data_IF_916668245564
#
_entry.id   IF_916668245564
#
_cell.length_a   1.000
_cell.length_b   1.000
_cell.length_c   1.000
_cell.angle_alpha   90.00
_cell.angle_beta   90.00
_cell.angle_gamma   90.00
#
_symmetry.space_group_name_H-M   'P 1'
#
loop_
_entity.id
_entity.type
_entity.pdbx_description
1 polymer ?
#
# COMPACT_ATOMS: atom_id res chain seq x y z
N UNK A 1 -9.06 -15.21 6.80
CA UNK A 1 -8.61 -14.10 6.07
C UNK A 1 -9.38 -14.27 4.72
N UNK A 2 -9.35 -13.57 3.95
CA UNK A 2 -10.02 -13.26 2.77
C UNK A 2 -9.31 -12.17 2.17
N UNK A 3 -8.79 -12.59 1.27
CA UNK A 3 -7.91 -11.87 0.11
C UNK A 3 -8.90 -11.17 -0.75
N UNK A 4 -8.81 -9.62 -0.32
CA UNK A 4 -9.95 -8.72 -1.38
C UNK A 4 -9.39 -7.37 -1.33
N UNK A 5 -9.11 -6.35 -2.74
CA UNK A 5 -9.32 -4.94 -2.50
C UNK A 5 -10.66 -4.39 -2.25
N UNK A 6 -11.25 -4.20 -0.92
CA UNK A 6 -11.53 -3.80 -0.80
C UNK A 6 -12.19 -1.92 -0.97
N UNK A 7 -10.66 -1.21 -0.81
CA UNK A 7 -10.80 -0.11 -1.48
C UNK A 7 -10.90 0.68 -2.94
N UNK A 8 -10.72 -0.01 -3.80
CA UNK A 8 -10.48 -0.17 -5.17
C UNK A 8 -12.54 -0.14 -5.75
N UNK A 9 -12.97 -1.49 -4.90
CA UNK A 9 -14.78 -1.00 -5.17
C UNK A 9 -15.27 -0.03 -4.47
N UNK A 10 -14.73 0.07 -3.35
CA UNK A 10 -15.01 1.36 -2.83
C UNK A 10 -14.87 2.93 -3.49
N UNK A 11 -13.58 3.01 -4.71
CA UNK A 11 -13.69 3.88 -5.40
C UNK A 11 -13.93 4.05 -6.76
N UNK A 12 -14.31 3.00 -7.20
CA UNK A 12 -15.38 2.55 -8.61
C UNK A 12 -16.59 3.60 -7.66
N UNK A 13 -17.12 2.69 -6.89
CA UNK A 13 -18.55 3.05 -6.07
C UNK A 13 -18.68 4.18 -6.29
N UNK A 14 -17.37 5.55 -5.65
CA UNK A 14 -17.52 6.94 -5.47
C UNK A 14 -17.50 7.99 -6.57
N UNK A 15 -16.18 7.48 -7.76
CA UNK A 15 -15.83 8.33 -8.49
C UNK A 15 -16.23 7.98 -10.13
N UNK A 16 -17.06 6.61 -10.89
CA UNK A 16 -17.23 6.23 -11.55
C UNK A 16 -18.16 7.20 -12.14
N UNK A 17 -19.39 8.07 -11.11
CA UNK A 17 -20.58 8.72 -11.32
C UNK A 17 -20.64 9.96 -10.40
N UNK A 18 -21.46 10.96 -10.77
CA UNK A 18 -21.52 11.93 -9.91
C UNK A 18 -22.08 11.26 -8.69
N UNK A 19 -23.03 10.48 -8.61
CA UNK A 19 -23.79 10.25 -7.31
C UNK A 19 -23.49 8.88 -7.04
N UNK A 20 -23.13 9.01 -5.35
CA UNK A 20 -22.32 7.87 -4.87
C UNK A 20 -23.13 6.45 -5.19
N UNK A 21 -22.27 5.38 -5.52
CA UNK A 21 -22.95 4.28 -5.48
C UNK A 21 -22.92 3.71 -3.75
N UNK A 22 -24.07 3.52 -3.25
CA UNK A 22 -23.75 2.90 -2.01
C UNK A 22 -24.09 1.35 -1.63
N UNK A 23 -24.21 0.30 -2.85
CA UNK A 23 -24.50 -0.76 -2.89
C UNK A 23 -23.99 -1.74 -3.78
N UNK A 24 -23.20 -2.81 -3.37
CA UNK A 24 -22.22 -3.51 -4.22
C UNK A 24 -23.16 -4.20 -4.96
N UNK A 25 -24.45 -4.52 -4.76
CA UNK A 25 -25.31 -4.84 -6.10
C UNK A 25 -25.49 -4.37 -7.33
N UNK A 26 -24.87 -3.24 -6.92
CA UNK A 26 -24.99 -2.02 -8.51
C UNK A 26 -24.55 -2.72 -9.65
N UNK A 27 -25.45 -2.59 -10.97
CA UNK A 27 -24.53 -3.39 -12.09
C UNK A 27 -23.43 -3.14 -12.43
N UNK A 28 -22.95 -2.16 -12.44
CA UNK A 28 -21.34 -1.35 -12.43
C UNK A 28 -20.43 -1.58 -11.43
N UNK A 29 -20.93 -1.92 -10.07
CA UNK A 29 -20.04 -2.16 -8.98
C UNK A 29 -19.67 -3.74 -9.03
N UNK A 30 -21.14 -4.14 -8.97
CA UNK A 30 -20.72 -5.82 -9.13
C UNK A 30 -19.95 -6.68 -9.50
N UNK A 31 -19.43 -6.40 -10.92
CA UNK A 31 -18.58 -7.09 -11.89
C UNK A 31 -16.92 -6.85 -10.67
N UNK A 32 -16.93 -6.09 -10.71
CA UNK A 32 -15.75 -5.11 -9.56
C UNK A 32 -15.32 -5.59 -8.38
N UNK A 33 -16.78 -5.73 -7.93
CA UNK A 33 -16.71 -6.65 -6.42
C UNK A 33 -16.55 -8.18 -7.04
N UNK A 34 -17.25 -8.86 -7.58
CA UNK A 34 -16.99 -9.96 -7.90
C UNK A 34 -15.15 -10.42 -8.59
N UNK A 35 -14.82 -9.55 -9.07
CA UNK A 35 -13.28 -9.17 -9.52
C UNK A 35 -12.35 -9.59 -8.75
N UNK A 36 -12.82 -8.78 -7.64
CA UNK A 36 -12.16 -7.83 -6.40
C UNK A 36 -11.99 -8.85 -5.19
N UNK A 37 -13.07 -9.55 -4.78
CA UNK A 37 -13.74 -10.79 -3.81
C UNK A 37 -12.86 -11.98 -3.84
N UNK A 38 -11.57 -12.39 -3.19
CA UNK A 38 -10.93 -13.63 -3.30
C UNK A 38 -9.71 -13.11 -4.13
N UNK A 39 -9.51 -12.30 -4.92
CA UNK A 39 -8.46 -11.42 -5.86
C UNK A 39 -8.06 -10.25 -4.65
N UNK A 40 -6.22 -10.26 -4.45
CA UNK A 40 -5.64 -9.45 -3.90
C UNK A 40 -4.48 -9.32 -4.60
N UNK A 41 -3.76 -8.00 -4.76
CA UNK A 41 -2.60 -7.55 -5.19
C UNK A 41 -1.51 -7.89 -4.24
N UNK A 42 -1.45 -8.63 -3.25
CA UNK A 42 -0.25 -9.12 -2.32
C UNK A 42 -0.42 -7.98 -1.12
N UNK A 43 -1.26 -6.39 -1.43
CA UNK A 43 -0.45 -5.38 -0.49
C UNK A 43 -0.85 -5.91 0.95
N UNK A 44 -0.40 -5.55 2.11
CA UNK A 44 -0.20 -6.25 3.23
C UNK A 44 -0.63 -4.88 3.65
N UNK A 45 -1.44 -4.83 4.83
CA UNK A 45 -1.82 -3.44 5.77
C UNK A 45 -1.19 -3.86 7.05
N UNK A 46 -0.28 -3.47 7.36
CA UNK A 46 0.60 -3.53 8.80
C UNK A 46 -0.09 -2.41 9.37
N UNK A 47 -1.60 -2.49 10.29
CA UNK A 47 -1.93 -1.64 11.34
C UNK A 47 -0.32 -1.41 12.66
N UNK A 48 0.36 0.10 12.30
CA UNK A 48 1.16 0.25 13.05
C UNK A 48 0.91 1.34 14.06
N UNK A 49 1.19 1.50 15.22
CA UNK A 49 1.15 2.82 16.01
C UNK A 49 2.42 3.50 16.44
N UNK A 50 3.59 3.09 15.68
CA UNK A 50 4.61 3.91 16.42
C UNK A 50 5.10 5.09 15.29
N UNK A 51 5.66 5.75 15.81
CA UNK A 51 5.72 7.21 15.57
C UNK A 51 7.37 7.77 15.79
N UNK A 52 8.09 8.73 15.12
CA UNK A 52 9.65 8.77 15.70
C UNK A 52 10.54 7.42 15.33
N UNK A 53 10.17 6.42 14.78
CA UNK A 53 10.77 5.68 14.27
C UNK A 53 12.48 5.75 13.88
N UNK A 54 13.41 4.88 14.77
CA UNK A 54 15.15 5.07 14.37
C UNK A 54 14.91 3.55 13.74
N UNK A 55 15.28 4.12 12.45
CA UNK A 55 15.85 2.91 12.16
C UNK A 55 17.22 2.10 12.49
N UNK A 56 17.14 0.51 12.19
CA UNK A 56 18.50 -0.02 13.22
C UNK A 56 19.72 -0.09 12.08
N UNK A 57 20.54 0.35 12.62
CA UNK A 57 21.94 0.97 11.87
C UNK A 57 21.89 2.46 10.98
N UNK A 58 20.77 2.59 11.13
CA UNK A 58 20.98 3.96 10.31
C UNK A 58 21.13 5.32 11.16
N UNK A 59 22.22 6.26 10.21
CA UNK A 59 22.49 7.91 10.87
C UNK A 59 21.40 8.75 10.72
N UNK A 60 20.55 8.42 9.62
CA UNK A 60 20.00 9.82 9.68
C UNK A 60 18.57 9.94 10.54
N UNK A 61 17.51 11.16 10.92
CA UNK A 61 16.87 11.46 11.68
C UNK A 61 15.83 10.42 11.82
N UNK A 62 14.84 10.27 13.02
CA UNK A 62 13.90 9.47 13.32
C UNK A 62 12.76 10.04 12.47
N UNK A 63 12.17 8.48 12.13
CA UNK A 63 10.63 8.55 10.77
C UNK A 63 9.41 9.14 11.52
N UNK A 64 8.97 10.32 11.40
CA UNK A 64 7.75 10.12 11.83
C UNK A 64 6.81 9.19 11.26
N UNK A 65 6.51 8.36 10.44
CA UNK A 65 6.23 6.77 10.49
C UNK A 65 6.89 6.42 9.31
N UNK A 66 6.46 4.95 8.74
CA UNK A 66 7.00 4.28 7.93
C UNK A 66 6.11 4.01 6.92
N UNK A 67 6.07 4.48 5.40
CA UNK A 67 5.05 4.50 4.53
C UNK A 67 5.48 3.95 3.21
N UNK A 68 6.44 4.40 3.21
CA UNK A 68 7.35 4.23 1.35
C UNK A 68 8.96 3.45 2.12
N UNK A 69 9.56 2.69 1.19
CA UNK A 69 10.85 2.17 1.44
C UNK A 69 12.06 3.14 1.69
N UNK A 70 12.94 3.10 2.74
CA UNK A 70 14.02 4.05 2.91
C UNK A 70 15.36 3.63 2.70
N UNK A 71 15.96 4.64 2.56
CA UNK A 71 17.30 4.38 1.98
C UNK A 71 18.25 5.42 2.68
N UNK A 72 19.27 4.99 3.05
CA UNK A 72 20.05 6.29 3.25
C UNK A 72 22.13 5.94 2.57
N UNK A 73 22.35 7.30 2.55
CA UNK A 73 24.36 7.01 2.11
C UNK A 73 24.77 7.70 3.47
N UNK A 74 26.26 7.90 2.98
CA UNK A 74 27.08 9.08 3.88
C UNK A 74 26.54 10.67 3.30
N UNK A 75 25.88 11.21 2.64
CA UNK A 75 25.20 12.19 2.41
C UNK A 75 23.88 12.00 3.02
N UNK A 76 22.98 11.39 3.36
CA UNK A 76 22.16 10.94 3.97
C UNK A 76 20.80 10.45 3.40
N UNK A 77 19.20 10.69 3.75
CA UNK A 77 18.31 10.28 2.93
C UNK A 77 18.15 10.22 1.69
N UNK A 78 17.48 9.09 0.67
CA UNK A 78 17.57 9.42 -0.52
C UNK A 78 15.89 9.65 -0.43
N UNK A 79 15.81 10.44 -1.48
CA UNK A 79 14.53 11.00 -1.73
C UNK A 79 13.49 10.16 -2.34
N UNK A 80 12.51 9.36 -1.23
CA UNK A 80 11.27 8.31 -1.27
C UNK A 80 10.42 8.54 -2.31
N UNK A 81 10.62 10.16 -3.59
CA UNK A 81 9.55 10.80 -3.68
C UNK A 81 9.80 10.78 -5.18
N UNK A 82 11.34 10.47 -5.25
CA UNK A 82 11.80 10.83 -6.53
C UNK A 82 12.24 9.11 -7.34
N UNK A 83 11.59 8.50 -7.67
CA UNK A 83 11.69 7.32 -8.74
C UNK A 83 13.23 7.32 -9.86
N UNK A 84 13.59 8.53 -10.32
CA UNK A 84 13.97 8.29 -10.70
C UNK A 84 15.77 8.07 -10.64
N UNK A 85 15.63 8.97 -9.73
CA UNK A 85 16.83 8.30 -8.28
C UNK A 85 16.92 6.96 -7.48
N UNK A 86 15.91 7.49 -6.68
CA UNK A 86 15.63 6.19 -5.94
C UNK A 86 14.95 4.95 -6.46
N UNK A 87 15.74 3.79 -7.03
CA UNK A 87 15.28 2.53 -7.36
C UNK A 87 15.83 1.70 -6.95
N UNK A 88 14.49 0.35 -6.58
CA UNK A 88 14.65 -0.33 -5.64
C UNK A 88 13.43 -1.61 -6.28
N UNK A 89 14.20 -2.64 -5.73
CA UNK A 89 13.22 -3.86 -5.99
C UNK A 89 12.88 -5.13 -4.85
N UNK A 90 11.55 -5.25 -4.61
CA UNK A 90 11.40 -6.00 -3.91
C UNK A 90 10.97 -7.11 -4.00
N UNK A 91 11.53 -8.61 -3.60
CA UNK A 91 11.08 -9.76 -4.04
C UNK A 91 10.92 -10.69 -2.90
N UNK A 92 9.63 -11.69 -2.53
CA UNK A 92 9.59 -12.48 -1.78
C UNK A 92 9.45 -14.01 -2.01
N UNK A 93 9.82 -14.76 -1.27
CA UNK A 93 10.02 -16.58 -1.34
C UNK A 93 9.03 -17.05 -0.19
N UNK A 94 8.55 -18.13 -1.00
CA UNK A 94 7.86 -18.84 0.73
C UNK A 94 9.04 -19.23 1.82
N UNK A 95 8.79 -19.30 2.42
CA UNK A 95 9.83 -20.16 3.86
C UNK A 95 9.66 -21.32 3.85
N UNK A 96 9.76 -22.61 4.17
CA UNK A 96 9.56 -23.69 4.94
C UNK A 96 9.30 -23.60 6.33
N UNK A 97 7.92 -24.54 6.65
CA UNK A 97 7.92 -23.86 7.94
C UNK A 97 8.14 -24.75 8.78
#
# INVERSE_FOLDING_TARGET
>A
WTAMDPADVAKVMRQERPEWIKRTDDPLIAPVYHGLYGAWEGNWMAYNTAHDIKLPGSQGDALGFFMYPMAENAEGWFDQYTPAEFRYKISASEVKA
#
